data_IF_626915640555
#
_entry.id   IF_626915640555
#
_cell.length_a   1.000
_cell.length_b   1.000
_cell.length_c   1.000
_cell.angle_alpha   90.00
_cell.angle_beta   90.00
_cell.angle_gamma   90.00
#
_symmetry.space_group_name_H-M   'P 1'
#
loop_
_entity.id
_entity.type
_entity.pdbx_description
1 polymer ?
#
# COMPACT_ATOMS: atom_id res chain seq x y z
N UNK A 1 15.21 2.28 -13.33
CA UNK A 1 13.89 1.98 -14.07
C UNK A 1 13.74 0.30 -13.64
N UNK A 2 13.21 -0.47 -13.18
CA UNK A 2 12.89 -1.99 -12.66
C UNK A 2 11.81 -2.22 -13.36
N UNK A 3 12.33 -3.53 -13.99
CA UNK A 3 11.48 -4.72 -14.78
C UNK A 3 11.34 -5.70 -14.13
N UNK A 4 10.32 -6.11 -13.85
CA UNK A 4 9.96 -7.80 -12.82
C UNK A 4 8.72 -8.47 -14.33
N UNK A 5 9.42 -9.90 -14.09
CA UNK A 5 8.12 -10.84 -14.36
C UNK A 5 8.00 -11.59 -13.23
N UNK A 6 7.29 -11.88 -12.82
CA UNK A 6 6.76 -12.56 -11.79
C UNK A 6 5.42 -13.62 -12.09
N UNK A 7 5.17 -14.88 -11.31
CA UNK A 7 4.38 -15.66 -11.19
C UNK A 7 3.15 -15.10 -9.94
N UNK A 8 2.03 -15.18 -10.20
CA UNK A 8 1.25 -14.85 -8.86
C UNK A 8 0.22 -15.43 -8.42
N UNK A 9 -0.19 -16.54 -8.16
CA UNK A 9 -1.70 -16.83 -8.06
C UNK A 9 -1.62 -17.92 -9.82
N UNK A 10 -0.34 -18.31 -9.67
CA UNK A 10 -0.53 -19.28 -11.32
C UNK A 10 -0.70 -18.05 -12.59
N UNK A 11 -0.69 -16.78 -12.36
CA UNK A 11 -0.70 -15.49 -13.33
C UNK A 11 0.68 -15.88 -13.43
N UNK A 12 1.02 -14.92 -14.76
CA UNK A 12 2.36 -14.20 -15.03
C UNK A 12 1.86 -12.55 -14.96
N UNK A 13 2.87 -12.18 -14.09
CA UNK A 13 2.57 -10.40 -13.78
C UNK A 13 3.92 -10.25 -14.70
N UNK A 14 4.09 -8.85 -15.20
CA UNK A 14 5.03 -8.52 -15.77
C UNK A 14 4.45 -6.61 -15.69
N UNK A 15 5.57 -6.11 -14.89
CA UNK A 15 5.68 -5.20 -14.18
C UNK A 15 7.10 -4.10 -14.55
N UNK A 16 6.81 -2.96 -14.98
CA UNK A 16 7.69 -1.67 -15.64
C UNK A 16 7.65 -0.69 -14.33
N UNK A 17 8.45 -0.34 -13.46
CA UNK A 17 8.60 0.79 -12.59
C UNK A 17 9.87 1.63 -13.16
N UNK A 18 9.12 3.05 -12.90
CA UNK A 18 10.21 3.81 -13.01
C UNK A 18 10.45 4.78 -11.57
N UNK A 19 11.83 5.03 -10.91
CA UNK A 19 11.82 5.70 -10.20
C UNK A 19 12.27 7.03 -10.20
N UNK A 20 12.07 8.45 -9.47
CA UNK A 20 12.21 9.72 -9.89
C UNK A 20 12.84 10.32 -8.86
N UNK A 21 13.69 11.34 -8.41
CA UNK A 21 14.20 11.75 -7.28
C UNK A 21 15.38 11.38 -6.54
N UNK A 22 15.33 11.61 -5.49
CA UNK A 22 16.39 11.04 -4.70
C UNK A 22 16.01 9.92 -3.28
N UNK A 23 16.45 9.06 -3.49
CA UNK A 23 15.92 7.71 -2.63
C UNK A 23 15.72 7.90 -1.41
N UNK A 24 17.19 8.99 -0.72
CA UNK A 24 16.91 9.21 0.51
C UNK A 24 16.51 10.69 0.98
N UNK A 25 15.61 11.66 0.21
CA UNK A 25 14.47 12.58 1.22
C UNK A 25 13.25 12.80 0.47
N UNK A 26 13.56 12.04 -1.08
CA UNK A 26 12.21 12.59 -1.60
C UNK A 26 12.37 11.95 -3.30
N UNK A 27 11.16 11.14 -3.17
CA UNK A 27 11.24 10.15 -4.59
C UNK A 27 9.91 9.53 -5.07
N UNK A 28 9.81 9.61 -5.91
CA UNK A 28 8.67 8.63 -6.54
C UNK A 28 8.33 7.62 -7.66
N UNK A 29 7.58 6.63 -7.61
CA UNK A 29 7.49 5.65 -8.11
C UNK A 29 6.33 5.47 -8.69
N UNK A 30 6.65 5.12 -9.96
CA UNK A 30 5.52 5.01 -11.15
C UNK A 30 5.34 3.73 -11.85
N UNK A 31 4.47 2.57 -11.58
CA UNK A 31 4.32 1.49 -11.79
C UNK A 31 3.38 0.89 -12.42
N UNK A 32 3.70 0.08 -13.66
CA UNK A 32 2.98 -0.05 -15.00
C UNK A 32 2.68 -1.90 -14.88
N UNK A 33 1.77 -2.66 -14.10
CA UNK A 33 1.72 -3.89 -13.91
C UNK A 33 0.68 -4.59 -14.88
N UNK A 34 0.84 -5.82 -15.65
CA UNK A 34 0.25 -6.66 -16.89
C UNK A 34 -0.21 -7.81 -16.13
N UNK A 35 -1.11 -8.67 -16.06
CA UNK A 35 -1.87 -9.70 -15.76
C UNK A 35 -2.31 -10.63 -16.65
N UNK A 36 -1.72 -12.01 -16.83
CA UNK A 36 -1.69 -13.04 -17.43
C UNK A 36 -2.17 -14.56 -16.88
N UNK A 37 -3.28 -14.86 -16.43
CA UNK A 37 -4.31 -14.41 -16.91
C UNK A 37 -5.35 -13.09 -16.24
N UNK A 38 -5.71 -12.16 -16.99
CA UNK A 38 -6.54 -11.50 -16.34
C UNK A 38 -6.92 -11.65 -14.50
N UNK A 39 -6.34 -10.70 -13.54
CA UNK A 39 -6.97 -10.88 -12.30
C UNK A 39 -8.34 -10.00 -11.79
N UNK A 40 -9.40 -10.69 -11.73
CA UNK A 40 -10.86 -9.90 -11.21
C UNK A 40 -11.11 -9.39 -12.59
N UNK A 41 -10.54 -9.98 -13.73
CA UNK A 41 -11.22 -9.27 -14.61
C UNK A 41 -9.84 -8.14 -15.25
N UNK A 42 -8.94 -7.61 -14.28
CA UNK A 42 -8.19 -6.33 -15.06
C UNK A 42 -7.09 -7.37 -15.36
N UNK A 43 -6.59 -6.69 -16.51
CA UNK A 43 -5.01 -7.02 -16.94
C UNK A 43 -4.23 -5.65 -16.94
N UNK A 44 -4.62 -5.36 -16.80
CA UNK A 44 -3.64 -4.05 -16.33
C UNK A 44 -3.88 -3.27 -14.90
N UNK A 45 -2.91 -3.15 -14.12
CA UNK A 45 -2.62 -1.66 -13.18
C UNK A 45 -1.50 -0.93 -13.40
N UNK A 46 -2.31 0.26 -13.09
CA UNK A 46 -1.03 1.45 -12.74
C UNK A 46 -0.96 1.99 -11.27
N UNK A 47 0.14 2.05 -10.84
CA UNK A 47 0.40 2.52 -9.43
C UNK A 47 0.99 3.46 -9.04
N UNK A 48 0.77 4.52 -8.36
CA UNK A 48 1.89 5.67 -8.04
C UNK A 48 2.56 5.71 -6.53
N UNK A 49 3.33 5.57 -5.99
CA UNK A 49 4.03 5.79 -4.67
C UNK A 49 5.08 7.00 -4.80
N UNK A 50 4.61 7.82 -3.57
CA UNK A 50 5.89 9.26 -3.19
C UNK A 50 6.28 8.58 -1.97
N UNK A 51 7.69 8.74 -1.27
CA UNK A 51 8.25 8.86 -0.42
C UNK A 51 9.07 9.78 -0.21
N UNK A 52 8.87 10.47 1.10
CA UNK A 52 9.54 11.63 1.82
C UNK A 52 10.11 11.27 2.64
N UNK A 53 11.40 11.94 3.46
CA UNK A 53 12.07 12.14 4.77
C UNK A 53 11.41 13.12 4.96
N UNK A 54 10.48 13.75 6.55
CA UNK A 54 9.48 14.18 7.22
C UNK A 54 11.09 14.77 7.96
N UNK A 55 11.98 13.96 8.56
CA UNK A 55 12.94 14.05 9.71
C UNK A 55 12.56 13.11 10.70
N UNK A 56 13.28 13.18 11.81
CA UNK A 56 13.23 12.40 13.11
C UNK A 56 12.14 11.86 13.35
N UNK A 57 12.08 10.96 13.85
CA UNK A 57 10.31 10.25 14.22
C UNK A 57 10.18 10.82 15.29
N UNK A 58 8.54 11.74 15.84
CA UNK A 58 8.33 12.20 16.79
C UNK A 58 8.05 11.74 17.84
N UNK A 59 8.46 12.18 18.99
CA UNK A 59 7.52 11.26 20.27
C UNK A 59 6.68 10.67 19.93
N UNK A 60 6.57 9.20 20.56
CA UNK A 60 5.66 8.35 20.60
C UNK A 60 5.26 7.94 18.86
N UNK A 61 5.92 8.42 17.99
CA UNK A 61 6.53 7.47 17.04
C UNK A 61 7.49 6.25 17.02
N UNK A 62 6.75 5.09 16.87
CA UNK A 62 7.61 4.18 16.21
C UNK A 62 8.05 3.69 15.36
N UNK A 63 9.35 3.24 15.02
CA UNK A 63 9.39 2.15 13.75
C UNK A 63 8.75 1.10 13.21
N UNK A 64 8.17 1.26 12.48
CA UNK A 64 6.64 1.07 11.38
C UNK A 64 5.40 0.91 12.27
N UNK A 65 5.82 2.16 13.28
CA UNK A 65 4.17 3.00 13.05
C UNK A 65 3.61 3.55 11.83
N UNK A 66 2.07 3.05 11.46
CA UNK A 66 1.37 3.40 10.67
C UNK A 66 0.56 4.45 11.22
N UNK A 67 0.41 5.75 10.39
CA UNK A 67 -0.41 6.76 10.80
C UNK A 67 -1.43 7.23 9.67
N UNK A 68 -2.70 6.74 9.57
CA UNK A 68 -3.65 6.57 8.61
C UNK A 68 -3.85 7.95 8.63
N UNK A 69 -4.06 8.90 6.78
CA UNK A 69 -4.49 10.06 7.32
C UNK A 69 -5.59 9.95 6.20
N UNK A 70 -7.08 10.50 6.53
CA UNK A 70 -8.33 10.91 5.49
C UNK A 70 -8.87 10.08 5.95
N UNK A 71 -9.42 9.32 6.09
CA UNK A 71 -10.42 7.74 6.62
C UNK A 71 -11.59 8.88 7.59
N UNK A 72 -12.63 8.97 6.55
CA UNK A 72 -13.97 9.61 7.50
C UNK A 72 -14.41 8.69 8.48
N UNK A 73 -14.24 9.32 9.55
CA UNK A 73 -14.23 9.09 10.83
C UNK A 73 -12.94 8.33 11.93
N UNK A 74 -11.92 8.96 11.50
CA UNK A 74 -11.05 8.85 12.64
C UNK A 74 -10.16 10.10 12.31
N UNK A 75 -10.48 10.62 13.12
CA UNK A 75 -9.76 11.87 13.30
C UNK A 75 -8.08 11.97 13.67
N UNK A 76 -7.43 13.29 13.47
CA UNK A 76 -5.97 13.15 13.53
C UNK A 76 -5.68 12.65 14.73
N UNK A 77 -4.89 11.40 14.35
CA UNK A 77 -4.19 10.87 16.01
C UNK A 77 -5.07 9.57 16.33
N UNK A 78 -6.23 9.06 15.56
CA UNK A 78 -6.81 8.00 15.89
C UNK A 78 -6.00 6.80 15.89
N UNK A 79 -5.80 6.38 16.80
CA UNK A 79 -5.26 4.91 17.25
C UNK A 79 -6.63 3.81 17.52
N UNK A 80 -6.42 3.10 16.36
CA UNK A 80 -7.78 2.08 16.40
C UNK A 80 -7.93 1.21 17.07
N UNK A 81 -8.02 1.38 18.40
CA UNK A 81 -8.52 0.15 19.28
C UNK A 81 -8.93 -0.78 18.86
N UNK A 82 -8.69 -1.70 17.77
CA UNK A 82 -8.94 -3.01 17.95
C UNK A 82 -9.53 -3.97 18.65
N UNK A 83 -10.90 -3.66 19.73
CA UNK A 83 -11.42 -4.40 20.06
C UNK A 83 -11.93 -5.50 19.63
N UNK A 84 -12.35 -6.81 20.52
CA UNK A 84 -12.20 -8.11 20.06
C UNK A 84 -14.33 -8.08 19.51
N UNK A 85 -14.61 -7.28 19.86
CA UNK A 85 -16.22 -7.32 19.48
C UNK A 85 -16.15 -6.27 17.79
N UNK A 86 -14.92 -5.36 17.65
CA UNK A 86 -14.72 -5.12 16.43
C UNK A 86 -14.28 -6.14 15.25
N UNK A 87 -13.58 -7.17 16.10
CA UNK A 87 -12.69 -8.22 14.82
C UNK A 87 -13.44 -9.09 14.88
N UNK A 88 -15.07 -9.46 15.76
CA UNK A 88 -16.14 -10.32 15.18
C UNK A 88 -17.08 -9.90 14.04
N UNK A 89 -17.42 -8.82 14.55
CA UNK A 89 -18.36 -7.49 13.68
C UNK A 89 -17.41 -7.62 12.19
N UNK A 90 -16.13 -7.51 11.82
CA UNK A 90 -15.38 -7.82 10.70
C UNK A 90 -15.55 -8.67 10.07
N UNK A 91 -14.88 -9.96 11.13
CA UNK A 91 -15.16 -11.01 10.37
C UNK A 91 -16.21 -11.92 9.72
N UNK A 92 -17.47 -11.05 10.84
CA UNK A 92 -19.33 -12.18 9.97
C UNK A 92 -19.12 -11.13 8.87
N UNK A 93 -18.75 -10.29 8.33
CA UNK A 93 -18.84 -8.85 7.52
C UNK A 93 -18.04 -9.59 6.06
N UNK A 94 -16.68 -10.51 6.31
CA UNK A 94 -15.62 -10.97 5.43
C UNK A 94 -15.87 -12.30 4.82
N UNK A 95 -16.95 -12.50 6.13
CA UNK A 95 -17.63 -14.71 5.76
C UNK A 95 -18.86 -14.57 4.61
N UNK A 96 -19.36 -13.20 4.27
CA UNK A 96 -19.96 -13.23 3.12
C UNK A 96 -19.78 -13.40 1.98
#
# INVERSE_FOLDING_TARGET
MVDSVCTHEGRTVTSHMTISGNMNTDYRMESTSRFMPPMEGISTMDSTMTGKWLGACKPGQTHGSVTLSGMPGMGAGGAFKMDPEMMKRMQQQYSR
#
